data_IF_400328430992
#
_entry.id   IF_400328430992
#
_cell.length_a   1.000
_cell.length_b   1.000
_cell.length_c   1.000
_cell.angle_alpha   90.00
_cell.angle_beta   90.00
_cell.angle_gamma   90.00
#
_symmetry.space_group_name_H-M   'P 1'
#
loop_
_entity.id
_entity.type
_entity.pdbx_description
1 polymer ?
#
# COMPACT_ATOMS: atom_id res chain seq x y z
N UNK A 1 5.61 22.63 13.32
CA UNK A 1 5.16 22.08 12.50
C UNK A 1 4.72 22.64 11.46
N UNK A 2 4.60 22.13 9.78
CA UNK A 2 4.09 22.79 8.61
C UNK A 2 2.74 21.63 8.54
N UNK A 3 1.60 21.79 9.42
CA UNK A 3 0.67 21.23 9.17
C UNK A 3 -0.51 21.79 7.88
N UNK A 4 -1.19 21.41 7.64
CA UNK A 4 -2.29 21.85 6.21
C UNK A 4 -3.28 22.62 7.09
N UNK A 5 -3.53 23.52 7.05
CA UNK A 5 -4.91 24.29 7.44
C UNK A 5 -6.26 23.82 7.19
N UNK A 6 -7.05 24.09 7.74
CA UNK A 6 -8.40 23.16 8.20
C UNK A 6 -9.22 23.40 6.79
N UNK A 7 -9.02 24.68 5.96
CA UNK A 7 -9.93 25.22 4.62
C UNK A 7 -9.49 24.41 3.72
N UNK A 8 -8.52 24.12 3.33
CA UNK A 8 -7.68 23.42 2.48
C UNK A 8 -8.19 21.49 2.29
N UNK A 9 -7.87 20.99 3.44
CA UNK A 9 -8.24 19.95 3.70
C UNK A 9 -9.75 19.77 3.42
N UNK A 10 -10.72 20.21 3.74
CA UNK A 10 -11.67 20.46 3.46
C UNK A 10 -12.17 20.73 2.39
N UNK A 11 -11.25 21.80 1.19
CA UNK A 11 -11.47 21.78 0.31
C UNK A 11 -11.07 20.36 -1.02
N UNK A 12 -10.17 19.96 -0.01
CA UNK A 12 -9.71 18.87 -1.10
C UNK A 12 -10.75 17.86 -0.93
N UNK A 13 -11.36 17.17 0.35
CA UNK A 13 -11.91 16.38 0.34
C UNK A 13 -13.24 16.18 -0.22
N UNK A 14 -13.78 17.74 -0.02
CA UNK A 14 -14.71 17.69 -1.33
C UNK A 14 -15.05 17.93 -2.53
N UNK A 15 -13.74 18.04 -2.60
CA UNK A 15 -13.35 17.79 -4.17
C UNK A 15 -13.11 16.56 -5.16
N UNK A 16 -12.50 15.35 -4.17
CA UNK A 16 -12.63 14.34 -4.44
C UNK A 16 -13.95 13.37 -4.11
N UNK A 17 -14.80 13.78 -3.07
CA UNK A 17 -16.17 13.51 -2.75
C UNK A 17 -17.03 13.68 -4.48
N UNK A 18 -16.42 14.75 -5.03
CA UNK A 18 -17.78 15.13 -6.02
C UNK A 18 -17.22 14.59 -7.31
N UNK A 19 -15.99 14.09 -7.75
CA UNK A 19 -14.97 14.40 -8.72
C UNK A 19 -15.04 13.06 -8.75
N UNK A 20 -14.48 11.68 -8.04
CA UNK A 20 -14.19 10.81 -8.01
C UNK A 20 -15.66 9.68 -7.39
N UNK A 21 -14.97 8.84 -8.20
CA UNK A 21 -16.05 7.67 -7.62
C UNK A 21 -15.32 6.39 -7.53
N UNK A 22 -15.41 5.24 -6.40
CA UNK A 22 -14.39 4.31 -6.29
C UNK A 22 -15.17 3.28 -6.39
N UNK A 23 -14.68 2.52 -6.66
CA UNK A 23 -15.55 0.67 -6.96
C UNK A 23 -15.69 0.40 -5.83
N UNK A 24 -16.20 0.47 -4.44
CA UNK A 24 -16.55 0.22 -3.25
C UNK A 24 -17.22 1.17 -2.86
N UNK A 25 -17.49 0.66 -1.41
CA UNK A 25 -18.58 1.00 -0.30
C UNK A 25 -18.52 2.69 -0.02
N UNK A 26 -19.15 3.19 0.39
CA UNK A 26 -18.63 4.95 0.50
C UNK A 26 -17.77 5.17 1.80
N UNK A 27 -18.37 3.61 2.96
CA UNK A 27 -17.92 3.94 4.03
C UNK A 27 -16.10 3.80 3.77
N UNK A 28 -15.96 2.96 2.50
CA UNK A 28 -14.60 2.50 2.58
C UNK A 28 -13.73 3.55 1.45
N UNK A 29 -14.69 4.04 0.98
CA UNK A 29 -14.15 5.22 -0.06
C UNK A 29 -13.69 6.62 1.00
N UNK A 30 -14.55 6.93 1.84
CA UNK A 30 -14.50 7.62 2.97
C UNK A 30 -12.61 7.52 3.90
N UNK A 31 -12.42 6.35 3.95
CA UNK A 31 -10.87 5.97 4.53
C UNK A 31 -10.18 6.13 3.68
N UNK A 32 -10.21 5.80 2.39
CA UNK A 32 -9.05 6.14 1.45
C UNK A 32 -9.07 7.64 0.62
N UNK A 33 -10.18 8.09 0.99
CA UNK A 33 -9.94 9.80 0.61
C UNK A 33 -9.61 10.24 1.91
N UNK A 34 -9.47 10.00 2.80
CA UNK A 34 -8.51 10.55 4.14
C UNK A 34 -6.90 10.10 3.83
N UNK A 35 -6.30 9.16 3.16
CA UNK A 35 -5.05 8.29 3.27
C UNK A 35 -4.84 9.14 2.45
N UNK A 36 -5.58 10.10 1.13
CA UNK A 36 -5.13 10.66 0.01
C UNK A 36 -4.86 12.23 0.58
N UNK A 37 -5.85 12.85 0.72
CA UNK A 37 -5.30 14.21 1.49
C UNK A 37 -4.09 14.07 1.98
N UNK A 38 -3.86 13.15 3.05
CA UNK A 38 -2.18 12.80 3.75
C UNK A 38 -1.49 13.21 2.14
N UNK A 39 -1.19 12.61 1.46
CA UNK A 39 -0.26 12.65 0.29
C UNK A 39 -0.30 13.84 -0.65
N UNK A 40 -1.74 14.38 -1.21
CA UNK A 40 -1.65 15.15 -1.77
C UNK A 40 -1.23 16.81 -0.99
N UNK A 41 -1.42 16.39 0.70
CA UNK A 41 -0.70 17.55 1.78
C UNK A 41 0.69 17.50 1.57
N UNK A 42 1.42 16.24 1.43
CA UNK A 42 2.88 16.01 1.29
C UNK A 42 3.18 16.95 0.05
N UNK A 43 2.88 16.59 -0.63
CA UNK A 43 3.15 16.53 -1.99
C UNK A 43 3.11 18.08 -2.61
N UNK A 44 1.88 19.23 -2.10
CA UNK A 44 1.25 19.81 -2.93
C UNK A 44 0.16 19.85 -3.69
N UNK A 45 -0.18 19.02 -3.53
CA UNK A 45 -1.18 18.38 -5.08
C UNK A 45 -2.94 19.12 -4.65
N UNK A 46 -3.46 18.69 -5.43
CA UNK A 46 -4.84 18.53 -5.04
C UNK A 46 -5.27 20.09 -4.92
N UNK A 47 -5.77 20.20 -3.78
CA UNK A 47 -6.28 21.84 -3.23
C UNK A 47 -4.83 22.79 -3.04
N UNK A 48 -3.74 22.34 -2.94
CA UNK A 48 -2.80 22.59 -1.91
C UNK A 48 -2.05 23.43 -2.36
N UNK A 49 -2.06 23.51 -4.08
CA UNK A 49 -1.52 23.89 -5.19
C UNK A 49 -0.41 24.49 -4.88
N UNK A 50 0.24 23.32 -4.84
CA UNK A 50 2.22 23.28 -4.77
C UNK A 50 2.77 23.49 -3.17
N UNK A 51 1.88 23.92 -2.59
CA UNK A 51 2.23 23.88 -0.81
C UNK A 51 2.63 22.81 -0.20
N UNK A 52 3.63 22.55 0.63
CA UNK A 52 3.81 21.26 0.64
C UNK A 52 3.71 21.63 2.43
N UNK A 53 2.98 20.69 2.99
CA UNK A 53 2.68 20.20 4.50
C UNK A 53 3.12 19.33 5.31
N UNK A 54 3.91 18.43 4.88
CA UNK A 54 4.69 17.40 5.54
C UNK A 54 4.55 16.64 6.79
N UNK A 55 4.11 17.89 7.35
CA UNK A 55 3.93 17.32 9.00
C UNK A 55 2.12 16.95 9.06
N UNK A 56 1.37 17.45 7.89
CA UNK A 56 0.18 16.83 8.21
C UNK A 56 -0.50 15.54 8.24
N UNK A 57 -1.30 15.00 9.10
CA UNK A 57 -1.81 13.68 9.26
C UNK A 57 -2.65 13.13 9.01
N UNK A 58 -3.06 11.77 8.86
CA UNK A 58 -4.37 11.44 8.78
C UNK A 58 -5.34 11.66 10.28
N UNK A 59 -4.45 11.55 10.95
CA UNK A 59 -5.12 12.07 12.79
C UNK A 59 -5.55 13.97 12.61
N UNK A 60 -4.51 14.49 11.97
CA UNK A 60 -5.31 16.23 11.81
C UNK A 60 -6.30 15.98 11.01
N UNK A 61 -6.11 15.39 9.75
CA UNK A 61 -7.44 15.22 8.45
C UNK A 61 -8.17 14.37 8.86
N UNK A 62 -8.90 13.29 10.25
CA UNK A 62 -10.21 12.92 10.20
C UNK A 62 -10.42 13.78 11.41
N UNK A 63 -9.04 14.39 12.18
CA UNK A 63 -10.11 15.76 13.12
C UNK A 63 -11.22 17.45 12.40
N UNK A 64 -10.23 17.25 11.57
CA UNK A 64 -10.36 18.40 10.85
C UNK A 64 -11.84 18.07 9.84
N UNK A 65 -11.99 17.07 9.34
CA UNK A 65 -13.31 16.31 8.96
C UNK A 65 -14.68 16.27 10.05
N UNK A 66 -14.04 16.50 11.19
CA UNK A 66 -15.37 16.11 12.91
C UNK A 66 -15.78 14.51 12.45
N UNK A 67 -14.43 13.29 12.45
CA UNK A 67 -14.61 11.94 12.27
C UNK A 67 -14.11 11.99 13.31
N UNK A 68 -14.52 10.70 14.07
CA UNK A 68 -13.99 10.17 15.36
C UNK A 68 -12.96 9.03 15.32
N UNK A 69 -11.58 9.41 15.63
CA UNK A 69 -10.11 8.96 15.68
C UNK A 69 -10.18 7.36 15.93
N UNK A 70 -10.99 6.94 16.84
CA UNK A 70 -11.14 6.10 17.15
C UNK A 70 -11.90 5.09 16.23
N UNK A 71 -12.81 5.45 16.14
CA UNK A 71 -13.98 4.83 14.79
C UNK A 71 -13.06 4.63 13.41
N UNK A 72 -12.63 5.81 12.74
CA UNK A 72 -11.84 5.54 11.91
C UNK A 72 -10.52 4.45 11.85
N UNK A 73 -10.13 4.24 12.74
CA UNK A 73 -8.86 3.37 13.22
C UNK A 73 -9.37 2.17 13.48
N UNK A 74 -10.56 1.87 14.11
CA UNK A 74 -11.23 0.82 13.99
C UNK A 74 -11.85 -0.17 13.21
N UNK A 75 -12.33 0.66 11.67
CA UNK A 75 -13.02 0.79 10.43
C UNK A 75 -11.96 -0.20 9.90
N UNK A 76 -10.36 0.65 9.80
CA UNK A 76 -9.54 0.37 8.83
C UNK A 76 -8.64 -1.40 9.69
N UNK A 77 -8.96 -1.63 10.49
CA UNK A 77 -8.35 -2.25 11.06
C UNK A 77 -9.53 -3.42 11.25
N UNK A 78 -10.75 -3.22 10.98
CA UNK A 78 -11.44 -4.37 10.49
C UNK A 78 -11.67 -5.02 9.07
N UNK A 79 -11.50 -4.03 8.37
CA UNK A 79 -10.86 -4.48 6.87
C UNK A 79 -10.16 -5.32 6.95
N UNK A 80 -8.41 -4.47 7.31
CA UNK A 80 -7.35 -5.77 7.81
C UNK A 80 -7.74 -7.20 7.96
N UNK A 81 -8.57 -7.06 9.60
CA UNK A 81 -8.77 -8.14 10.09
C UNK A 81 -9.60 -9.27 9.20
N UNK A 82 -10.25 -8.70 8.68
CA UNK A 82 -11.55 -9.59 7.30
C UNK A 82 -10.11 -10.03 6.33
N UNK A 83 -9.07 -9.82 5.94
CA UNK A 83 -8.03 -10.42 5.48
C UNK A 83 -7.48 -11.49 6.40
N UNK A 84 -7.22 -11.55 7.65
CA UNK A 84 -6.44 -12.14 8.09
C UNK A 84 -7.45 -12.99 8.21
N UNK A 85 -8.21 -13.00 8.51
CA UNK A 85 -9.73 -14.15 8.33
C UNK A 85 -9.84 -14.68 7.27
N UNK A 86 -9.52 -14.21 6.24
CA UNK A 86 -9.83 -14.96 5.10
C UNK A 86 -8.65 -15.53 4.45
N UNK A 87 -7.71 -15.33 5.44
CA UNK A 87 -5.87 -15.87 5.39
C UNK A 87 -6.05 -17.74 6.26
N UNK A 88 -6.68 -17.35 7.51
CA UNK A 88 -6.58 -18.22 8.26
C UNK A 88 -7.58 -19.54 7.76
N UNK A 89 -8.52 -19.46 7.63
CA UNK A 89 -9.68 -20.05 6.34
C UNK A 89 -9.37 -20.63 5.47
N UNK A 90 -8.34 -19.94 4.49
CA UNK A 90 -7.57 -20.85 3.58
C UNK A 90 -6.81 -21.96 4.17
N UNK A 91 -5.45 -21.37 5.27
CA UNK A 91 -5.17 -22.44 5.70
C UNK A 91 -5.63 -23.58 6.56
N UNK A 92 -7.00 -22.91 7.13
CA UNK A 92 -7.44 -24.05 7.60
C UNK A 92 -8.45 -25.25 6.75
N UNK A 93 -8.18 -25.26 5.26
CA UNK A 93 -8.49 -25.72 4.31
C UNK A 93 -9.70 -25.42 3.96
N UNK A 94 -10.39 -24.46 4.13
CA UNK A 94 -11.76 -23.99 3.39
C UNK A 94 -11.37 -23.71 2.42
N UNK A 95 -12.08 -24.11 1.04
CA UNK A 95 -12.17 -23.77 -0.38
C UNK A 95 -12.61 -22.99 -1.05
N UNK A 96 -11.77 -21.63 -0.82
CA UNK A 96 -13.04 -20.08 -1.15
C UNK A 96 -12.22 -19.84 -2.63
N UNK A 97 -13.27 -19.94 -2.97
CA UNK A 97 -13.78 -19.40 -4.97
C UNK A 97 -13.74 -18.24 -5.11
N UNK A 98 -13.68 -17.31 -4.17
CA UNK A 98 -14.22 -15.55 -4.30
C UNK A 98 -13.38 -14.94 -2.89
N UNK A 99 -13.23 -13.57 -2.92
CA UNK A 99 -12.32 -12.50 -2.07
C UNK A 99 -13.47 -12.28 -1.27
N UNK A 100 -14.36 -12.89 -0.10
CA UNK A 100 -15.04 -13.09 0.69
C UNK A 100 -14.91 -12.78 2.13
N UNK A 101 -15.33 -12.39 2.97
CA UNK A 101 -15.07 -12.20 4.36
C UNK A 101 -15.99 -13.69 4.95
N UNK A 102 -16.37 -13.61 6.24
CA UNK A 102 -16.90 -14.95 6.82
C UNK A 102 -18.50 -14.90 6.66
N UNK A 103 -19.15 -13.42 6.46
CA UNK A 103 -20.57 -13.30 6.21
C UNK A 103 -20.58 -13.58 4.36
N UNK A 104 -19.88 -13.93 3.56
CA UNK A 104 -19.06 -13.93 2.35
C UNK A 104 -20.18 -12.08 1.55
N UNK A 105 -19.83 -11.54 2.44
CA UNK A 105 -19.33 -9.95 1.46
C UNK A 105 -18.02 -9.84 1.21
N UNK A 106 -18.01 -9.07 0.05
CA UNK A 106 -16.66 -8.85 -0.45
C UNK A 106 -15.90 -8.15 0.31
N UNK A 107 -13.78 -8.31 0.63
CA UNK A 107 -13.63 -7.94 0.94
C UNK A 107 -12.50 -6.69 0.44
N UNK A 108 -12.63 -5.23 1.40
CA UNK A 108 -12.63 -4.15 0.52
C UNK A 108 -13.77 -3.31 0.51
N UNK A 109 -15.19 -4.47 0.48
CA UNK A 109 -16.23 -3.81 -0.06
C UNK A 109 -15.98 -3.85 -1.28
N UNK A 110 -15.61 -4.63 -2.44
CA UNK A 110 -14.97 -4.26 -3.61
C UNK A 110 -15.59 -5.14 -4.17
N UNK A 111 -16.79 -4.86 -5.08
CA UNK A 111 -17.89 -5.31 -5.84
C UNK A 111 -17.10 -7.03 -6.75
N UNK A 112 -15.72 -6.68 -7.12
CA UNK A 112 -15.02 -7.53 -7.89
C UNK A 112 -14.65 -8.71 -7.83
N UNK A 113 -14.76 -8.57 -5.98
CA UNK A 113 -13.88 -9.95 -5.39
C UNK A 113 -15.33 -10.89 -5.38
N UNK A 114 -16.47 -10.34 -5.57
CA UNK A 114 -17.79 -11.50 -5.26
C UNK A 114 -17.74 -12.25 -7.31
N UNK A 115 -17.23 -11.17 -8.08
CA UNK A 115 -17.93 -11.79 -9.45
C UNK A 115 -16.43 -12.79 -9.93
N UNK A 116 -15.38 -12.53 -9.66
CA UNK A 116 -14.04 -12.96 -9.89
C UNK A 116 -14.08 -14.63 -9.04
N UNK A 117 -13.98 -15.45 -9.81
CA UNK A 117 -13.53 -16.89 -9.14
C UNK A 117 -11.89 -16.84 -9.52
N UNK A 118 -11.14 -17.11 -7.95
CA UNK A 118 -10.20 -17.10 -7.19
C UNK A 118 -9.62 -18.19 -7.05
N UNK A 119 -8.40 -18.57 -6.78
CA UNK A 119 -8.10 -19.88 -5.75
C UNK A 119 -7.35 -19.41 -4.60
N UNK A 120 -7.96 -19.35 -3.39
CA UNK A 120 -7.67 -18.87 -1.89
C UNK A 120 -6.31 -19.60 -1.74
N UNK A 121 -5.77 -20.05 -2.39
CA UNK A 121 -4.10 -20.75 -2.02
C UNK A 121 -3.41 -19.85 -2.60
N UNK A 122 -3.60 -19.41 -3.79
CA UNK A 122 -2.79 -18.74 -4.95
C UNK A 122 -3.18 -17.20 -4.58
N UNK A 123 -4.12 -17.04 -3.53
CA UNK A 123 -4.46 -14.96 -2.81
C UNK A 123 -3.01 -15.64 -2.07
N UNK A 124 -3.03 -16.28 -1.20
CA UNK A 124 -1.90 -16.53 0.28
C UNK A 124 -0.68 -15.88 -0.78
N UNK A 125 -0.31 -16.78 -1.72
CA UNK A 125 0.85 -16.88 -2.43
C UNK A 125 1.48 -15.52 -2.70
N UNK A 126 -0.12 -14.31 -3.28
CA UNK A 126 0.13 -12.99 -3.53
C UNK A 126 0.17 -12.31 -2.51
N UNK A 127 -0.62 -12.65 -0.92
CA UNK A 127 -0.08 -11.97 0.11
C UNK A 127 1.30 -12.23 0.41
N UNK A 128 1.79 -13.29 0.40
CA UNK A 128 3.37 -13.27 0.59
C UNK A 128 4.73 -12.64 0.03
N UNK A 129 3.60 -12.53 -1.37
CA UNK A 129 5.44 -11.81 -2.79
C UNK A 129 4.90 -10.29 -2.15
N UNK A 130 3.77 -9.85 -2.32
CA UNK A 130 3.48 -8.51 -1.63
C UNK A 130 3.98 -7.91 -0.43
N UNK A 131 3.96 -8.25 0.76
CA UNK A 131 4.36 -8.33 2.10
C UNK A 131 5.79 -8.46 2.16
N UNK A 132 6.43 -9.17 1.13
CA UNK A 132 7.79 -9.20 0.84
C UNK A 132 8.80 -8.36 0.27
N UNK A 133 7.72 -7.81 -0.62
CA UNK A 133 7.86 -6.98 -1.07
C UNK A 133 8.70 -5.18 -0.77
N UNK A 134 7.89 -5.14 0.16
CA UNK A 134 8.45 -3.79 1.30
C UNK A 134 9.07 -4.10 2.40
N UNK A 135 9.40 -5.43 2.68
CA UNK A 135 10.20 -5.83 3.73
C UNK A 135 12.08 -5.24 3.08
N UNK A 136 12.41 -4.42 4.08
CA UNK A 136 13.61 -3.22 3.15
C UNK A 136 14.65 -4.64 3.30
N UNK A 137 14.68 -5.43 4.35
CA UNK A 137 15.90 -6.49 4.45
C UNK A 137 16.22 -7.73 3.20
N UNK A 138 14.57 -7.77 2.92
CA UNK A 138 14.69 -8.27 1.33
C UNK A 138 14.84 -7.31 0.11
N UNK A 139 14.73 -6.68 0.37
CA UNK A 139 15.01 -5.54 -0.78
C UNK A 139 16.96 -5.58 -0.96
N UNK A 140 17.58 -5.31 0.42
CA UNK A 140 19.10 -5.58 0.01
C UNK A 140 19.32 -6.61 -0.43
N UNK A 141 19.01 -8.01 -0.35
CA UNK A 141 19.33 -9.35 -0.76
C UNK A 141 18.89 -8.78 -2.39
N UNK A 142 17.89 -8.42 -3.27
CA UNK A 142 17.56 -8.62 -3.99
C UNK A 142 18.95 -7.28 -5.01
N UNK A 143 19.04 -6.18 -4.22
CA UNK A 143 20.30 -5.26 -4.75
C UNK A 143 21.51 -6.29 -5.15
N UNK A 144 21.76 -7.08 -4.08
CA UNK A 144 23.08 -7.90 -3.81
C UNK A 144 22.65 -9.06 -5.11
N UNK A 145 21.60 -9.91 -5.17
CA UNK A 145 21.16 -10.40 -6.13
C UNK A 145 21.39 -9.92 -7.73
N UNK A 146 20.80 -8.80 -7.80
CA UNK A 146 20.71 -8.15 -9.35
C UNK A 146 21.00 -7.09 -9.68
N UNK A 147 22.12 -6.59 -8.78
CA UNK A 147 22.81 -5.43 -8.77
C UNK A 147 22.20 -4.09 -8.89
N UNK A 148 20.26 -4.22 -8.16
CA UNK A 148 19.99 -3.23 -8.57
C UNK A 148 19.77 -2.34 -7.09
N UNK A 149 19.42 -1.04 -7.64
CA UNK A 149 19.26 -0.03 -6.70
C UNK A 149 18.05 0.61 -6.09
N UNK A 150 17.52 -0.76 -5.28
CA UNK A 150 15.92 -0.68 -4.35
C UNK A 150 16.50 0.38 -3.15
N UNK A 151 15.83 1.19 -2.81
CA UNK A 151 15.58 1.91 -1.31
C UNK A 151 14.74 1.31 -0.70
N UNK A 152 14.85 1.73 0.83
CA UNK A 152 13.51 1.52 1.59
C UNK A 152 13.59 2.01 2.90
N UNK A 153 13.08 1.52 3.72
CA UNK A 153 12.79 1.59 5.17
C UNK A 153 12.01 1.07 5.70
N UNK A 154 11.37 1.70 7.05
CA UNK A 154 10.24 0.47 7.62
C UNK A 154 9.63 2.01 8.36
N UNK A 155 8.55 1.63 8.68
CA UNK A 155 7.75 2.47 10.15
C UNK A 155 7.69 1.87 10.80
N UNK A 156 7.81 3.06 11.71
CA UNK A 156 8.15 3.42 13.22
C UNK A 156 7.04 3.75 14.42
N UNK A 157 6.96 3.13 15.58
CA UNK A 157 6.37 4.52 16.44
C UNK A 157 7.39 5.81 16.61
N UNK A 158 6.63 6.66 16.30
CA UNK A 158 7.42 7.78 16.99
C UNK A 158 6.98 9.22 17.24
N UNK A 159 7.56 9.89 18.41
CA UNK A 159 7.11 10.83 19.07
C UNK A 159 7.46 12.45 18.87
N UNK A 160 6.00 12.80 17.86
CA UNK A 160 6.39 13.94 17.20
C UNK A 160 7.47 15.15 18.16
N UNK A 161 6.87 14.86 19.41
CA UNK A 161 7.73 15.91 20.29
C UNK A 161 9.26 15.87 20.58
N UNK A 162 10.05 14.79 20.33
CA UNK A 162 11.03 14.31 20.25
C UNK A 162 11.75 14.62 19.07
N UNK A 163 10.86 14.22 17.61
CA UNK A 163 11.15 14.70 16.50
C UNK A 163 11.72 15.95 16.42
N UNK A 164 10.40 16.96 16.52
CA UNK A 164 10.83 18.72 16.46
C UNK A 164 11.85 18.85 17.62
N UNK A 165 11.97 18.56 18.83
CA UNK A 165 13.53 18.68 19.85
C UNK A 165 14.44 18.48 19.08
N UNK A 166 14.73 17.58 17.79
CA UNK A 166 16.01 17.02 17.24
C UNK A 166 16.17 17.63 15.90
N UNK A 167 14.66 19.11 15.85
CA UNK A 167 15.13 19.50 14.56
C UNK A 167 14.89 19.20 13.04
N UNK A 168 13.95 17.09 13.62
CA UNK A 168 13.69 16.49 12.34
C UNK A 168 12.28 16.75 12.29
N UNK A 169 12.02 16.71 11.10
CA UNK A 169 10.47 16.43 10.08
C UNK A 169 9.75 15.25 9.24
N UNK A 170 8.85 15.15 8.71
CA UNK A 170 8.18 13.81 8.10
C UNK A 170 9.17 14.01 7.04
N UNK A 171 9.42 15.46 6.30
CA UNK A 171 10.29 15.21 5.28
C UNK A 171 11.67 14.67 5.22
N UNK A 172 12.50 15.10 6.24
CA UNK A 172 13.69 14.64 6.60
C UNK A 172 13.80 13.46 6.88
N UNK A 173 12.76 12.14 7.34
CA UNK A 173 12.61 11.01 7.67
C UNK A 173 12.05 10.33 6.91
N UNK A 174 11.53 11.02 5.79
CA UNK A 174 10.98 9.94 4.42
C UNK A 174 11.57 9.94 3.36
N UNK A 175 12.95 11.02 3.36
CA UNK A 175 13.90 10.98 2.39
C UNK A 175 14.90 11.17 2.18
N UNK A 176 15.70 11.18 3.37
CA UNK A 176 16.93 10.79 4.19
C UNK A 176 17.28 9.48 3.99
N UNK A 177 18.74 9.76 4.15
CA UNK A 177 19.46 8.49 4.50
C UNK A 177 19.78 8.40 6.04
N UNK A 178 19.10 6.94 6.48
CA UNK A 178 18.80 7.24 7.95
C UNK A 178 19.66 5.67 8.77
N UNK A 179 19.78 4.93 7.78
CA UNK A 179 20.34 3.31 8.65
C UNK A 179 21.19 3.27 9.48
N UNK A 180 22.00 4.65 9.69
CA UNK A 180 23.56 4.56 10.60
C UNK A 180 22.90 5.31 11.88
N UNK A 181 21.31 6.07 11.81
CA UNK A 181 20.96 6.98 12.72
C UNK A 181 19.98 6.08 13.67
N UNK A 182 19.21 4.77 12.63
CA UNK A 182 18.68 4.27 13.80
C UNK A 182 18.70 4.09 15.07
N UNK A 183 20.13 3.76 15.62
CA UNK A 183 20.23 3.41 17.23
C UNK A 183 20.70 4.73 18.19
N UNK A 184 20.88 5.81 17.54
CA UNK A 184 20.63 7.11 17.66
C UNK A 184 19.02 7.54 18.24
N UNK A 185 18.42 7.24 17.39
CA UNK A 185 17.00 7.58 17.36
C UNK A 185 16.06 7.33 18.10
N UNK A 186 16.18 5.90 18.74
CA UNK A 186 15.90 4.63 19.79
C UNK A 186 16.64 5.40 21.26
N UNK A 187 17.76 5.48 21.43
CA UNK A 187 18.41 6.16 22.49
C UNK A 187 17.72 7.65 23.09
N UNK A 188 17.38 8.12 21.68
CA UNK A 188 16.53 9.83 22.37
C UNK A 188 15.20 9.42 22.17
N UNK A 189 14.57 8.64 22.42
CA UNK A 189 13.50 8.69 22.22
C UNK A 189 12.64 8.54 21.37
N UNK A 190 13.10 8.91 19.81
CA UNK A 190 12.77 9.13 18.63
C UNK A 190 11.40 8.23 18.15
N UNK A 191 12.24 6.96 18.08
CA UNK A 191 11.72 5.52 17.69
C UNK A 191 11.25 4.88 19.07
N UNK A 192 10.30 4.01 19.31
CA UNK A 192 9.86 3.94 20.04
C UNK A 192 9.06 2.18 20.26
N UNK A 193 9.51 1.29 20.90
CA UNK A 193 9.25 -0.13 21.31
C UNK A 193 7.31 0.06 21.03
N UNK A 194 6.95 -0.81 19.91
CA UNK A 194 5.63 -0.59 19.93
C UNK A 194 4.58 -1.58 20.59
N UNK A 195 5.08 -2.16 21.43
CA UNK A 195 4.33 -3.14 22.75
C UNK A 195 4.21 -1.94 24.03
N UNK A 196 5.20 -0.38 24.00
CA UNK A 196 5.24 0.33 25.07
C UNK A 196 4.14 1.70 24.59
N UNK A 197 3.57 1.17 23.85
CA UNK A 197 2.73 2.47 22.82
C UNK A 197 1.05 2.12 23.33
N UNK A 198 0.77 3.11 24.31
CA UNK A 198 -0.90 2.96 24.38
C UNK A 198 -1.57 4.09 23.48
N UNK A 199 -1.78 3.82 22.36
CA UNK A 199 -2.23 4.65 21.27
C UNK A 199 -3.60 5.73 21.66
N UNK A 200 -4.54 5.38 22.85
CA UNK A 200 -5.02 6.00 23.40
C UNK A 200 -4.73 6.93 23.75
N UNK A 201 -3.72 7.08 24.55
CA UNK A 201 -2.99 7.93 25.37
C UNK A 201 -1.92 9.07 24.80
N UNK A 202 -1.43 8.50 23.72
CA UNK A 202 -0.84 9.71 23.01
C UNK A 202 -0.58 9.89 21.78
N UNK A 203 -1.64 11.09 21.84
CA UNK A 203 -1.65 11.98 20.77
C UNK A 203 -0.31 12.32 19.67
N UNK A 204 0.70 12.20 20.95
CA UNK A 204 2.40 12.62 19.79
C UNK A 204 2.57 11.74 19.20
N UNK A 205 2.06 10.26 19.59
CA UNK A 205 2.71 9.10 18.68
C UNK A 205 2.39 8.65 17.33
N UNK A 206 3.02 8.84 16.11
CA UNK A 206 2.94 8.14 14.98
C UNK A 206 3.17 7.17 14.45
N UNK A 207 2.99 6.42 13.62
CA UNK A 207 3.38 5.51 12.97
C UNK A 207 4.16 6.37 11.70
N UNK A 208 5.03 6.43 11.93
CA UNK A 208 6.16 7.24 10.44
C UNK A 208 7.27 6.27 9.82
N UNK A 209 7.03 6.62 8.76
CA UNK A 209 8.16 5.79 7.85
C UNK A 209 9.45 6.47 7.65
N UNK A 210 10.54 5.93 8.22
CA UNK A 210 11.73 6.46 8.01
C UNK A 210 12.99 5.77 7.41
N UNK A 211 12.83 6.22 6.26
CA UNK A 211 14.16 5.54 5.09
C UNK A 211 15.54 5.32 5.77
N UNK A 212 15.85 4.10 5.61
CA UNK A 212 16.86 3.28 5.76
C UNK A 212 18.02 3.84 4.82
N UNK A 213 17.80 3.40 3.22
CA UNK A 213 18.77 3.92 2.70
C UNK A 213 17.82 4.09 1.16
N UNK A 214 18.02 5.24 0.83
CA UNK A 214 17.79 5.62 -1.06
C UNK A 214 17.94 4.74 -1.39
N UNK A 215 17.50 5.00 -2.43
CA UNK A 215 17.62 4.22 -3.99
C UNK A 215 16.01 4.51 -4.60
N UNK A 216 15.68 3.46 -5.59
CA UNK A 216 14.33 3.50 -6.32
C UNK A 216 13.24 2.08 -5.60
N UNK A 217 12.13 2.90 -5.94
CA UNK A 217 10.86 2.03 -5.14
C UNK A 217 10.81 0.82 -6.00
N UNK A 218 9.35 0.54 -6.19
CA UNK A 218 9.14 -0.63 -6.95
C UNK A 218 7.37 -0.13 -7.10
N UNK A 219 7.11 -0.96 -8.30
CA UNK A 219 5.36 -0.42 -8.35
C UNK A 219 4.31 -1.14 -8.15
N UNK A 220 3.43 -1.09 -7.91
CA UNK A 220 2.12 -1.40 -7.54
C UNK A 220 1.23 -2.41 -8.17
N UNK A 221 1.48 -1.50 -9.21
CA UNK A 221 0.61 -1.59 -10.78
C UNK A 221 1.68 -3.07 -11.27
N UNK A 222 3.11 -2.67 -11.25
CA UNK A 222 3.92 -4.05 -11.64
C UNK A 222 3.47 -5.05 -10.95
N UNK A 223 3.67 -4.88 -9.74
CA UNK A 223 3.27 -6.16 -9.00
C UNK A 223 2.71 -7.14 -9.30
N UNK A 224 0.89 -6.40 -9.17
CA UNK A 224 -0.26 -6.97 -9.34
C UNK A 224 -0.12 -7.95 -10.87
N UNK A 225 0.43 -6.83 -11.49
CA UNK A 225 0.62 -7.45 -12.81
C UNK A 225 1.24 -9.04 -13.01
N UNK A 226 2.68 -8.04 -12.79
CA UNK A 226 3.68 -9.30 -12.97
C UNK A 226 3.63 -10.77 -12.07
N UNK A 227 2.52 -10.58 -10.55
CA UNK A 227 2.21 -11.77 -9.93
C UNK A 227 1.42 -12.50 -10.57
N UNK A 228 0.75 -11.94 -11.48
CA UNK A 228 -0.20 -12.77 -12.05
C UNK A 228 -0.22 -13.37 -13.41
N UNK A 229 0.98 -12.56 -14.35
CA UNK A 229 1.32 -13.22 -15.01
C UNK A 229 2.50 -14.37 -14.99
N UNK A 230 3.19 -14.68 -13.97
CA UNK A 230 4.48 -15.70 -13.34
C UNK A 230 3.21 -16.54 -12.93
N UNK A 231 2.15 -16.59 -12.16
CA UNK A 231 1.04 -17.46 -11.70
C UNK A 231 -0.18 -17.44 -12.14
N UNK A 232 -0.99 -16.80 -11.89
CA UNK A 232 -1.71 -16.50 -12.47
C UNK A 232 -2.85 -14.94 -11.86
N UNK A 233 -3.94 -15.02 -12.09
CA UNK A 233 -4.84 -13.74 -11.18
C UNK A 233 -5.12 -13.54 -10.07
N UNK A 234 -5.28 -14.91 -9.25
CA UNK A 234 -5.65 -15.07 -7.85
C UNK A 234 -4.10 -14.56 -7.04
N UNK A 235 -2.99 -14.84 -7.59
CA UNK A 235 -1.45 -14.33 -7.33
C UNK A 235 -1.38 -12.87 -6.78
N UNK A 236 -1.77 -12.20 -8.52
CA UNK A 236 -1.64 -10.76 -8.77
C UNK A 236 -3.05 -9.93 -7.50
N UNK A 237 -4.07 -10.39 -6.99
CA UNK A 237 -5.36 -10.31 -6.42
C UNK A 237 -4.67 -10.65 -4.82
N UNK A 238 -3.67 -11.20 -4.52
CA UNK A 238 -2.90 -11.29 -3.40
C UNK A 238 -2.48 -10.23 -3.21
N UNK A 239 -1.68 -9.93 -4.06
CA UNK A 239 -0.45 -8.99 -4.13
C UNK A 239 -1.06 -7.65 -3.91
N UNK A 240 -2.27 -7.38 -4.64
CA UNK A 240 -3.35 -5.82 -4.23
C UNK A 240 -3.76 -6.02 -2.65
N UNK A 241 -4.34 -6.96 -2.37
CA UNK A 241 -4.27 -7.29 -0.78
C UNK A 241 -3.65 -7.30 0.10
N UNK A 242 -2.12 -7.43 -0.44
CA UNK A 242 -0.78 -6.90 0.65
C UNK A 242 -0.79 -5.48 0.92
N UNK A 243 -0.83 -4.37 -0.17
CA UNK A 243 -0.74 -3.09 -0.33
C UNK A 243 -2.05 -2.53 0.45
N UNK A 244 -3.27 -3.28 0.21
CA UNK A 244 -4.48 -2.72 0.63
C UNK A 244 -4.23 -2.69 2.70
N UNK A 245 -3.76 -3.68 3.04
CA UNK A 245 -3.15 -3.61 4.26
C UNK A 245 -1.83 -2.84 4.61
N UNK A 246 -1.09 -2.65 3.88
CA UNK A 246 -0.01 -1.46 3.68
C UNK A 246 -0.82 -0.18 4.51
N UNK A 247 -1.99 0.16 2.74
CA UNK A 247 -2.46 1.17 2.77
C UNK A 247 -3.47 1.39 4.27
N UNK A 248 -3.55 0.61 5.24
CA UNK A 248 -4.79 0.57 6.08
C UNK A 248 -3.72 0.67 7.42
N UNK A 249 -3.08 0.16 7.39
CA UNK A 249 -2.16 0.20 8.58
C UNK A 249 -1.56 1.43 9.46
N UNK A 250 -0.89 2.31 8.90
CA UNK A 250 -0.86 3.55 8.29
C UNK A 250 -1.37 4.64 9.51
N UNK A 251 -3.33 4.55 9.45
CA UNK A 251 -3.84 4.45 10.55
C UNK A 251 -4.63 3.57 11.27
N UNK A 252 -3.88 2.47 11.37
CA UNK A 252 -5.26 1.25 12.36
C UNK A 252 -5.10 1.11 13.96
N UNK A 253 -5.72 0.00 14.82
CA UNK A 253 -5.38 0.25 15.78
C UNK A 253 -4.16 -0.47 16.54
N UNK A 254 -3.68 -1.22 15.49
CA UNK A 254 -1.95 -1.37 15.52
C UNK A 254 -1.12 -1.37 15.17
N UNK A 255 0.47 -1.01 15.54
CA UNK A 255 1.55 -0.22 15.56
C UNK A 255 2.51 -1.12 14.74
N UNK A 256 2.22 -2.12 13.86
CA UNK A 256 3.72 -2.60 13.15
C UNK A 256 2.87 -2.83 12.19
N UNK A 257 3.97 -3.55 11.27
CA UNK A 257 4.08 -4.10 9.67
C UNK A 257 2.42 -5.25 9.23
N UNK A 258 1.56 -5.17 9.12
CA UNK A 258 0.65 -5.84 9.23
C UNK A 258 0.76 -6.76 7.66
N UNK A 259 1.15 -6.30 6.91
CA UNK A 259 1.04 -7.39 5.45
C UNK A 259 2.61 -8.02 5.66
N UNK A 260 3.45 -7.34 6.18
CA UNK A 260 4.63 -8.42 6.60
C UNK A 260 4.69 -9.57 7.58
N UNK A 261 4.08 -9.57 8.83
CA UNK A 261 3.57 -10.41 9.69
C UNK A 261 2.66 -11.30 9.12
N UNK A 262 1.55 -10.95 8.46
CA UNK A 262 0.87 -11.64 7.37
C UNK A 262 1.99 -12.45 6.37
N UNK A 263 2.40 -12.15 5.65
CA UNK A 263 3.24 -12.88 5.09
C UNK A 263 4.07 -14.02 5.85
N UNK A 264 4.78 -13.31 6.77
CA UNK A 264 6.09 -14.37 7.40
C UNK A 264 4.69 -15.56 8.25
N UNK A 265 3.24 -15.09 8.78
CA UNK A 265 2.25 -16.33 9.18
C UNK A 265 1.86 -17.38 8.26
N UNK A 266 1.73 -16.57 6.65
CA UNK A 266 1.50 -17.71 5.75
C UNK A 266 2.83 -18.86 5.30
N UNK A 267 4.23 -18.11 5.02
CA UNK A 267 5.30 -18.58 5.07
C UNK A 267 5.41 -19.62 6.15
N UNK A 268 4.88 -19.96 7.65
CA UNK A 268 5.08 -20.85 8.58
C UNK A 268 4.20 -21.66 8.39
N UNK A 269 2.90 -21.61 7.97
CA UNK A 269 1.91 -22.09 8.21
C UNK A 269 1.03 -23.01 7.15
N UNK A 270 1.25 -22.68 5.99
CA UNK A 270 0.61 -22.83 4.66
C UNK A 270 1.70 -24.15 4.45
N UNK A 271 1.29 -25.33 4.15
CA UNK A 271 1.99 -26.01 3.78
C UNK A 271 2.24 -26.25 2.20
N UNK A 272 1.05 -25.81 1.65
CA UNK A 272 1.08 -26.28 0.09
C UNK A 272 1.40 -24.34 -0.65
N UNK A 273 2.51 -23.61 0.19
CA UNK A 273 3.02 -22.76 -0.34
C UNK A 273 4.03 -22.97 -1.62
N UNK A 274 4.76 -23.65 -1.58
CA UNK A 274 5.75 -23.67 -2.82
C UNK A 274 6.02 -22.40 -3.48
N UNK A 275 6.51 -21.58 -2.83
CA UNK A 275 7.76 -20.70 -3.28
C UNK A 275 8.51 -20.52 -2.47
N UNK A 276 9.80 -20.29 -3.30
CA UNK A 276 10.88 -19.95 -2.58
C UNK A 276 11.24 -18.37 -2.00
N UNK A 277 12.08 -18.45 -1.81
CA UNK A 277 13.03 -17.33 -1.31
C UNK A 277 13.13 -16.66 -2.35
N UNK A 278 13.85 -17.44 -3.18
CA UNK A 278 14.76 -16.55 -4.60
C UNK A 278 13.51 -16.37 -5.67
N UNK A 279 12.08 -17.13 -5.37
CA UNK A 279 10.95 -16.37 -6.27
C UNK A 279 10.77 -15.16 -5.64
N UNK A 280 10.44 -15.06 -3.94
CA UNK A 280 10.22 -13.72 -4.10
C UNK A 280 11.56 -12.72 -4.42
N UNK A 281 12.81 -12.85 -4.22
CA UNK A 281 13.90 -12.28 -4.84
C UNK A 281 13.71 -11.90 -5.95
N UNK A 282 13.31 -12.59 -7.46
CA UNK A 282 13.39 -12.74 -8.78
C UNK A 282 11.79 -11.59 -8.87
N UNK A 283 10.61 -12.12 -8.27
CA UNK A 283 9.61 -11.20 -8.21
C UNK A 283 9.89 -9.58 -7.74
N UNK A 284 10.29 -9.31 -6.74
CA UNK A 284 10.98 -7.94 -6.33
C UNK A 284 11.52 -7.01 -7.30
N UNK A 285 12.63 -7.99 -8.00
CA UNK A 285 13.48 -7.47 -9.12
C UNK A 285 12.06 -7.00 -10.41
N UNK A 286 11.38 -8.13 -10.75
CA UNK A 286 10.68 -7.71 -11.60
C UNK A 286 9.62 -6.71 -11.56
N UNK A 287 9.58 -5.98 -10.22
CA UNK A 287 8.39 -4.77 -10.28
C UNK A 287 9.38 -4.02 -9.26
N UNK A 288 10.55 -3.84 -9.44
CA UNK A 288 11.39 -3.05 -9.40
C UNK A 288 11.47 -1.49 -10.14
N UNK A 289 11.47 -0.75 -10.23
CA UNK A 289 11.51 0.60 -10.90
C UNK A 289 12.81 0.97 -11.15
N UNK A 290 13.15 1.04 -12.43
CA UNK A 290 14.33 1.02 -13.40
C UNK A 290 15.02 2.39 -13.13
N UNK A 291 16.23 3.26 -13.29
CA UNK A 291 16.79 4.20 -13.51
C UNK A 291 16.38 4.70 -14.42
N UNK A 292 15.54 6.23 -14.49
CA UNK A 292 15.00 7.13 -15.76
C UNK A 292 13.56 6.56 -15.79
N UNK A 293 13.22 6.17 -15.58
CA UNK A 293 11.73 5.15 -15.64
C UNK A 293 10.73 5.53 -14.40
N UNK A 294 11.18 6.58 -13.56
CA UNK A 294 10.70 6.68 -12.59
C UNK A 294 8.85 7.09 -13.12
N UNK A 295 8.83 7.96 -13.63
CA UNK A 295 7.86 8.94 -13.98
C UNK A 295 6.52 8.03 -15.02
N UNK A 296 7.44 7.27 -15.57
CA UNK A 296 6.66 6.02 -16.79
C UNK A 296 6.27 4.85 -16.45
N UNK A 297 6.79 3.96 -15.01
CA UNK A 297 5.93 2.85 -14.43
C UNK A 297 4.51 3.77 -13.51
N UNK A 298 3.68 3.12 -13.43
CA UNK A 298 2.41 3.43 -12.66
C UNK A 298 2.39 2.99 -11.25
N UNK A 299 2.73 3.55 -10.15
CA UNK A 299 2.60 3.08 -9.04
C UNK A 299 0.71 3.75 -8.37
N UNK A 300 0.48 3.04 -8.90
CA UNK A 300 -1.05 3.16 -8.35
C UNK A 300 -1.15 2.46 -6.39
N UNK A 301 -2.05 3.86 -5.72
CA UNK A 301 -2.15 3.65 -4.68
C UNK A 301 -3.73 3.02 -4.29
N UNK A 302 -4.22 1.91 -3.11
CA UNK A 302 -5.40 1.90 -3.04
C UNK A 302 -6.59 2.31 -4.24
N UNK A 303 -6.33 3.99 -3.63
CA UNK A 303 -7.53 4.81 -4.18
C UNK A 303 -7.60 4.37 -5.67
N UNK A 304 -6.27 4.54 -6.10
CA UNK A 304 -6.36 4.75 -7.85
C UNK A 304 -6.51 3.05 -8.51
N UNK A 305 -6.53 2.05 -7.70
CA UNK A 305 -6.78 1.29 -8.52
C UNK A 305 -8.60 0.89 -8.32
N UNK A 306 -8.99 1.16 -7.42
CA UNK A 306 -10.83 1.55 -7.76
C UNK A 306 -11.05 2.51 -7.99
N UNK A 307 -10.34 3.57 -7.96
CA UNK A 307 -10.87 4.75 -9.00
C UNK A 307 -12.29 4.47 -10.38
N UNK A 308 -13.29 5.07 -10.40
CA UNK A 308 -13.82 4.51 -11.68
C UNK A 308 -13.17 5.73 -12.95
N UNK A 309 -12.73 5.20 -13.82
CA UNK A 309 -12.23 6.25 -15.08
C UNK A 309 -13.58 6.63 -15.68
N UNK A 310 -13.69 7.71 -15.83
CA UNK A 310 -15.20 8.19 -16.39
C UNK A 310 -15.62 8.09 -17.61
N UNK A 311 -14.22 7.87 -18.47
CA UNK A 311 -14.69 7.68 -20.25
C UNK A 311 -14.52 6.00 -20.42
N UNK A 312 -13.76 5.55 -19.85
CA UNK A 312 -13.64 4.11 -19.78
C UNK A 312 -14.27 3.32 -19.46
N UNK A 313 -15.34 4.05 -18.61
CA UNK A 313 -16.37 2.62 -17.33
C UNK A 313 -15.58 1.66 -16.39
N UNK A 314 -14.08 1.81 -16.06
CA UNK A 314 -14.03 0.38 -15.35
C UNK A 314 -12.70 1.25 -14.52
N UNK A 315 -12.38 0.16 -13.83
CA UNK A 315 -11.32 0.81 -12.72
C UNK A 315 -9.98 0.33 -13.41
N UNK A 316 -8.52 0.80 -12.91
CA UNK A 316 -7.68 0.27 -12.90
C UNK A 316 -7.15 -1.34 -12.73
N UNK A 317 -7.87 -1.84 -11.64
CA UNK A 317 -7.61 -3.23 -10.97
C UNK A 317 -8.40 -4.25 -12.41
N UNK A 318 -9.57 -3.39 -12.83
CA UNK A 318 -9.88 -3.89 -13.58
C UNK A 318 -9.51 -4.48 -15.07
N UNK A 319 -8.68 -3.17 -15.53
CA UNK A 319 -7.83 -3.71 -16.67
C UNK A 319 -7.02 -4.37 -16.65
N UNK A 320 -6.22 -4.40 -15.68
CA UNK A 320 -5.20 -5.35 -14.99
C UNK A 320 -5.54 -6.76 -15.12
N UNK A 321 -6.67 -6.93 -14.41
CA UNK A 321 -7.27 -8.43 -14.31
C UNK A 321 -8.19 -8.74 -16.10
N UNK A 322 -8.38 -7.41 -16.74
CA UNK A 322 -8.89 -8.06 -18.43
C UNK A 322 -7.61 -8.44 -19.10
N UNK A 323 -6.56 -7.99 -18.90
CA UNK A 323 -5.21 -7.72 -19.58
C UNK A 323 -4.50 -9.23 -19.35
N UNK A 324 -4.64 -9.74 -18.17
CA UNK A 324 -4.25 -10.90 -18.12
C UNK A 324 -4.61 -11.55 -17.81
N UNK A 325 -6.13 -11.80 -17.49
CA UNK A 325 -7.19 -12.85 -18.48
C UNK A 325 -7.21 -12.71 -20.07
N UNK A 326 -6.18 -11.99 -21.00
CA UNK A 326 -6.58 -11.67 -22.43
C UNK A 326 -8.31 -11.38 -22.73
N UNK A 327 -8.55 -10.53 -22.28
CA UNK A 327 -9.70 -10.28 -22.39
C UNK A 327 -9.91 -8.61 -22.88
N UNK A 328 -10.29 -8.28 -23.89
CA UNK A 328 -10.55 -6.69 -24.46
C UNK A 328 -10.61 -5.73 -22.83
N UNK A 329 -9.99 -4.66 -23.30
CA UNK A 329 -9.93 -3.58 -22.69
C UNK A 329 -9.32 -2.31 -23.23
N UNK A 330 -10.45 -1.35 -22.49
CA UNK A 330 -10.16 0.14 -22.82
C UNK A 330 -8.83 0.46 -23.04
N UNK A 331 -8.16 1.45 -23.58
CA UNK A 331 -7.16 2.18 -23.37
C UNK A 331 -6.85 3.83 -22.77
N UNK A 332 -6.72 3.76 -21.21
CA UNK A 332 -7.08 5.19 -20.74
C UNK A 332 -5.80 5.32 -19.62
N UNK A 333 -5.15 6.62 -18.98
CA UNK A 333 -4.19 6.76 -18.20
C UNK A 333 -4.49 6.20 -16.60
N UNK A 334 -3.84 5.18 -16.32
CA UNK A 334 -3.52 4.97 -14.84
C UNK A 334 -2.74 5.50 -13.34
N UNK A 335 -2.71 5.41 -12.72
CA UNK A 335 -2.31 6.25 -11.64
C UNK A 335 -1.69 7.56 -11.38
N UNK A 336 -1.26 7.88 -10.27
CA UNK A 336 -1.18 9.40 -10.83
C UNK A 336 -0.01 10.09 -11.71
N UNK A 337 0.53 8.98 -11.79
CA UNK A 337 1.95 8.87 -13.11
C UNK A 337 1.33 9.32 -14.80
N UNK A 338 -0.04 9.24 -14.90
CA UNK A 338 -0.60 9.34 -15.90
C UNK A 338 -0.27 8.14 -16.72
N UNK A 339 0.32 7.44 -17.00
CA UNK A 339 0.56 6.45 -17.77
C UNK A 339 -0.31 5.63 -18.62
N UNK A 340 -0.30 5.48 -19.70
CA UNK A 340 -1.11 4.58 -20.73
C UNK A 340 -1.05 2.99 -20.53
N UNK A 341 -2.24 2.42 -19.52
CA UNK A 341 -2.21 1.06 -19.63
C UNK A 341 -1.89 0.52 -20.62
N UNK A 342 -2.19 0.39 -21.54
CA UNK A 342 -0.98 -0.03 -23.02
C UNK A 342 0.35 -0.29 -23.27
N UNK A 343 0.88 0.67 -22.67
CA UNK A 343 2.53 0.84 -22.80
C UNK A 343 2.79 0.34 -21.79
N UNK A 344 2.42 0.80 -20.51
CA UNK A 344 2.53 -0.26 -19.57
C UNK A 344 2.53 -1.66 -19.18
N UNK A 345 1.77 -2.05 -20.03
CA UNK A 345 1.26 -3.71 -20.40
C UNK A 345 2.30 -4.69 -21.28
N UNK A 346 3.11 -3.46 -22.35
CA UNK A 346 3.93 -3.58 -23.29
C UNK A 346 5.47 -3.67 -22.37
N UNK A 347 5.40 -2.85 -21.43
CA UNK A 347 6.25 -2.86 -20.44
C UNK A 347 7.06 -4.05 -19.79
N UNK A 348 6.01 -4.43 -19.29
CA UNK A 348 5.95 -5.54 -17.95
C UNK A 348 6.16 -6.82 -18.77
N UNK A 349 5.53 -7.16 -19.97
CA UNK A 349 5.63 -8.08 -21.16
C UNK A 349 6.74 -8.25 -21.33
N UNK A 350 7.66 -6.99 -21.83
CA UNK A 350 9.17 -6.89 -22.21
C UNK A 350 10.25 -8.00 -20.95
N UNK A 351 9.78 -6.72 -19.72
CA UNK A 351 10.40 -7.15 -18.89
C UNK A 351 10.57 -8.56 -17.99
N UNK A 352 9.60 -9.30 -18.40
CA UNK A 352 9.09 -10.34 -17.77
C UNK A 352 10.33 -11.49 -18.58
N UNK A 353 10.35 -11.21 -20.00
CA UNK A 353 10.58 -11.97 -20.86
C UNK A 353 12.26 -11.76 -21.05
N UNK A 354 12.92 -10.91 -20.30
CA UNK A 354 14.29 -10.27 -20.83
C UNK A 354 15.19 -11.32 -19.44
N UNK A 355 14.34 -11.79 -18.18
CA UNK A 355 14.64 -12.40 -16.56
C UNK A 355 14.54 -13.41 -16.38
#
# INVERSE_FOLDING_TARGET
>A
MKIAPKELIWKDFRKMQKNEELLTDPAVEDLLFMQTIEGHSHNGDGAFNGQKFVDTTINDIVEVLGRDTFIVRSKRQMLIDEIYEFVERVIDGENLNHIVNRNGEPLMRCSLFFDWEVDGKDILRGLYLGGRMDDFDTRKKVNEKYHANLGGGKPYPVDLRVMERMGLNGEMLAHGDHEDKLDEYRKEELILEPYNVDFLRHSDIRFQYIRHKKGLGVSDDAAVVVGALLYNMSVGLGVYLADAIDTLDKFSLKFYEQDDALATMIERSFKDFNLTEDDALKFIYLVSIPEDMEDKIPDSSQRYFLEIDKDAGITTLESHYNFVNGRPYPKFKISYERVLNEDFYQYIKKRISEA
#
